data_IF_148761122328
#
_entry.id   IF_148761122328
#
_cell.length_a   1.000
_cell.length_b   1.000
_cell.length_c   1.000
_cell.angle_alpha   90.00
_cell.angle_beta   90.00
_cell.angle_gamma   90.00
#
_symmetry.space_group_name_H-M   'P 1'
#
loop_
_entity.id
_entity.type
_entity.pdbx_description
1 polymer ?
#
# COMPACT_ATOMS: atom_id res chain seq x y z
N UNK A 1 8.95 -22.60 37.85
CA UNK A 1 8.41 -23.10 36.78
C UNK A 1 9.08 -22.43 35.08
N UNK A 2 9.16 -23.97 34.36
CA UNK A 2 9.94 -24.45 33.35
C UNK A 2 9.62 -23.71 32.32
N UNK A 3 9.64 -22.38 31.76
CA UNK A 3 9.56 -21.40 30.35
C UNK A 3 9.43 -23.48 29.58
N UNK A 4 8.71 -23.75 28.91
CA UNK A 4 9.14 -24.58 27.95
C UNK A 4 9.41 -23.58 26.37
N UNK A 5 10.38 -23.96 26.24
CA UNK A 5 11.17 -23.73 24.60
C UNK A 5 10.24 -23.38 23.50
N UNK A 6 9.57 -22.98 22.99
CA UNK A 6 8.71 -23.06 22.06
C UNK A 6 9.52 -23.32 21.00
N UNK A 7 8.87 -24.02 20.15
CA UNK A 7 9.71 -25.12 19.04
C UNK A 7 9.63 -24.38 17.82
N UNK A 8 10.18 -23.43 17.73
CA UNK A 8 9.96 -22.74 15.91
C UNK A 8 10.21 -24.09 14.55
N UNK A 9 9.47 -24.23 14.34
CA UNK A 9 9.44 -25.31 12.96
C UNK A 9 9.76 -24.84 11.56
N UNK A 10 10.55 -25.07 11.11
CA UNK A 10 10.92 -24.74 9.86
C UNK A 10 10.07 -24.00 8.76
N UNK A 11 8.91 -24.44 8.67
CA UNK A 11 7.60 -23.10 7.56
C UNK A 11 7.61 -22.69 8.64
N UNK A 12 7.70 -22.06 9.73
CA UNK A 12 7.48 -20.71 10.52
C UNK A 12 8.84 -19.51 9.87
N UNK A 13 9.90 -20.49 9.95
CA UNK A 13 10.98 -19.14 9.65
C UNK A 13 10.62 -18.79 7.93
N UNK A 14 10.01 -19.90 7.30
CA UNK A 14 10.31 -19.86 5.99
C UNK A 14 9.10 -18.53 6.14
N UNK A 15 7.85 -18.93 6.64
CA UNK A 15 6.67 -17.54 6.40
C UNK A 15 7.37 -16.49 6.92
N UNK A 16 8.12 -16.01 7.87
CA UNK A 16 8.54 -14.77 8.46
C UNK A 16 9.61 -14.48 7.34
N UNK A 17 10.61 -15.39 6.89
CA UNK A 17 11.32 -14.48 5.81
C UNK A 17 10.26 -14.01 4.28
N UNK A 18 9.51 -15.06 4.36
CA UNK A 18 8.75 -14.23 2.92
C UNK A 18 7.71 -13.20 3.86
N UNK A 19 7.35 -12.87 4.77
CA UNK A 19 6.55 -11.78 5.17
C UNK A 19 7.38 -10.85 4.93
N UNK A 20 8.87 -10.33 5.63
CA UNK A 20 9.69 -9.73 5.25
C UNK A 20 10.01 -9.34 3.68
N UNK A 21 10.22 -10.69 3.16
CA UNK A 21 10.54 -10.15 1.76
C UNK A 21 9.41 -9.52 0.89
N UNK A 22 7.91 -9.67 1.71
CA UNK A 22 7.19 -8.94 1.08
C UNK A 22 6.21 -7.51 1.66
N UNK A 23 7.05 -6.93 2.57
CA UNK A 23 7.12 -5.93 3.18
C UNK A 23 8.47 -4.98 1.98
N UNK A 24 9.14 -5.47 2.23
CA UNK A 24 10.76 -5.27 1.66
C UNK A 24 10.03 -4.51 0.18
N UNK A 25 9.66 -5.73 -0.65
CA UNK A 25 9.38 -5.56 -1.92
C UNK A 25 8.37 -4.93 -2.03
N UNK A 26 7.12 -4.33 -1.04
CA UNK A 26 6.27 -3.02 -0.94
C UNK A 26 6.58 -1.77 -1.12
N UNK A 27 7.66 -1.77 -0.05
CA UNK A 27 8.44 -0.81 0.59
C UNK A 27 9.54 -0.24 -0.88
N UNK A 28 10.38 -1.09 -1.31
CA UNK A 28 11.08 -0.90 -2.53
C UNK A 28 10.04 0.15 -4.11
N UNK A 29 9.08 -1.02 -4.50
CA UNK A 29 8.03 -1.00 -5.58
C UNK A 29 7.14 0.94 -5.25
N UNK A 30 7.00 1.01 -3.88
CA UNK A 30 6.35 2.15 -3.53
C UNK A 30 7.51 3.08 -4.21
N UNK A 31 8.76 3.24 -3.55
CA UNK A 31 9.72 3.98 -3.52
C UNK A 31 10.36 4.41 -4.84
N UNK A 32 10.02 3.00 -5.17
CA UNK A 32 10.95 3.47 -6.81
C UNK A 32 9.70 3.88 -8.07
N UNK A 33 8.57 3.98 -7.82
CA UNK A 33 7.59 4.33 -8.47
C UNK A 33 7.64 5.93 -8.06
N UNK A 34 7.88 6.09 -6.80
CA UNK A 34 7.28 7.52 -6.42
C UNK A 34 8.82 8.35 -7.12
N UNK A 35 9.72 7.86 -7.24
CA UNK A 35 10.78 8.66 -7.71
C UNK A 35 10.94 8.49 -9.06
N UNK A 36 10.25 7.50 -9.34
CA UNK A 36 10.28 7.15 -11.54
C UNK A 36 9.41 8.52 -11.51
N UNK A 37 8.16 9.05 -10.77
CA UNK A 37 7.33 9.97 -11.31
C UNK A 37 7.37 11.48 -10.87
N UNK A 38 8.89 11.39 -9.78
CA UNK A 38 9.26 13.00 -9.73
C UNK A 38 10.25 13.83 -10.66
N UNK A 39 11.17 12.04 -10.89
CA UNK A 39 12.09 12.34 -11.73
C UNK A 39 11.46 12.57 -13.39
N UNK A 40 10.14 12.10 -13.48
CA UNK A 40 9.75 12.54 -14.91
C UNK A 40 8.75 13.53 -15.05
N UNK A 41 8.01 14.21 -14.25
CA UNK A 41 7.27 14.70 -14.38
C UNK A 41 7.27 15.84 -13.40
N UNK A 42 6.86 17.51 -13.83
CA UNK A 42 7.09 18.35 -13.20
C UNK A 42 5.85 18.69 -12.11
N UNK A 43 6.09 19.37 -10.82
CA UNK A 43 5.76 19.52 -9.53
C UNK A 43 4.22 19.86 -9.57
N UNK A 44 3.39 21.07 -11.05
CA UNK A 44 2.79 21.90 -10.87
C UNK A 44 1.33 20.60 -12.48
N UNK A 45 2.50 19.34 -12.47
CA UNK A 45 1.81 18.35 -13.40
C UNK A 45 0.47 17.76 -12.40
N UNK A 46 -1.00 17.94 -12.70
CA UNK A 46 -2.08 17.40 -12.60
C UNK A 46 -1.75 15.67 -12.64
N UNK A 47 -1.22 15.49 -13.81
CA UNK A 47 -1.14 13.76 -13.89
C UNK A 47 0.01 13.32 -12.90
N UNK A 48 0.91 14.02 -12.47
CA UNK A 48 1.79 13.67 -11.41
C UNK A 48 1.26 13.60 -10.34
N UNK A 49 -0.17 14.46 -9.55
CA UNK A 49 -0.76 14.09 -8.44
C UNK A 49 -1.46 12.55 -8.76
N UNK A 50 -2.04 12.38 -9.68
CA UNK A 50 -2.77 10.99 -10.49
C UNK A 50 -1.74 9.94 -9.49
N UNK A 51 -1.12 9.89 -10.25
CA UNK A 51 -0.10 8.94 -10.46
C UNK A 51 0.66 9.13 -8.93
N UNK A 52 1.69 9.16 -7.78
CA UNK A 52 1.09 9.89 -6.69
C UNK A 52 0.25 8.98 -5.88
N UNK A 53 -0.93 9.75 -5.87
CA UNK A 53 -1.87 9.53 -4.99
C UNK A 53 -2.50 8.12 -5.27
N UNK A 54 -2.92 7.30 -6.44
CA UNK A 54 -3.09 6.14 -6.50
C UNK A 54 -2.33 5.48 -6.21
N UNK A 55 -0.76 5.25 -6.40
CA UNK A 55 0.43 4.69 -6.04
C UNK A 55 0.69 4.81 -4.91
N UNK A 56 0.55 5.55 -3.77
CA UNK A 56 0.37 5.51 -2.75
C UNK A 56 -1.18 5.08 -1.35
N UNK A 57 -1.89 4.97 -2.51
CA UNK A 57 -3.53 4.28 -2.22
C UNK A 57 -3.46 2.93 -2.05
N UNK A 58 -2.74 2.28 -3.57
CA UNK A 58 -3.12 1.11 -3.73
C UNK A 58 -1.77 -0.06 -3.43
N UNK A 59 -0.61 0.54 -3.47
CA UNK A 59 0.75 -0.49 -3.58
C UNK A 59 1.01 -0.11 -1.83
N UNK A 60 1.30 0.70 -0.80
CA UNK A 60 1.82 0.26 0.57
C UNK A 60 0.37 0.07 0.99
N UNK A 61 -0.53 1.47 1.10
CA UNK A 61 -1.66 1.59 2.14
C UNK A 61 -2.51 0.08 2.24
N UNK A 62 -3.24 -0.38 0.69
CA UNK A 62 -3.93 -1.42 0.92
C UNK A 62 -3.50 -2.83 0.89
N UNK A 63 -1.82 -2.72 0.34
CA UNK A 63 -1.28 -4.09 0.64
C UNK A 63 -0.99 -4.20 1.97
N UNK A 64 -0.60 -3.28 2.48
CA UNK A 64 -0.25 -3.68 4.30
C UNK A 64 -1.70 -3.51 4.92
N UNK A 65 -2.25 -3.27 4.88
CA UNK A 65 -4.33 -3.57 4.63
C UNK A 65 -4.32 -4.42 4.91
N UNK A 66 -4.04 -5.23 3.95
CA UNK A 66 -4.17 -6.94 3.80
C UNK A 66 -4.02 -7.57 4.20
N UNK A 67 -2.29 -7.56 4.21
CA UNK A 67 -1.41 -8.41 4.96
C UNK A 67 -1.27 -8.38 6.63
N UNK A 68 -1.87 -7.40 6.97
CA UNK A 68 -2.53 -6.91 8.83
C UNK A 68 -2.64 -8.52 9.22
N UNK A 69 -3.83 -8.99 8.80
CA UNK A 69 -4.72 -10.50 9.09
C UNK A 69 -4.14 -11.66 8.91
N UNK A 70 -2.60 -11.84 8.03
CA UNK A 70 -1.84 -12.67 8.15
C UNK A 70 -1.45 -13.42 9.40
N UNK A 71 -1.45 -14.76 9.61
CA UNK A 71 -0.89 -14.98 11.45
C UNK A 71 0.33 -14.78 11.44
N UNK A 72 1.26 -14.92 10.93
CA UNK A 72 2.81 -14.92 10.81
C UNK A 72 3.05 -13.40 10.12
N UNK A 73 2.22 -12.53 10.25
CA UNK A 73 2.62 -11.19 9.94
C UNK A 73 3.19 -10.51 10.79
N UNK A 74 4.37 -10.19 11.03
CA UNK A 74 5.28 -9.91 11.70
C UNK A 74 5.26 -8.71 13.03
N UNK A 75 4.74 -7.81 12.04
CA UNK A 75 4.68 -6.70 13.03
C UNK A 75 2.86 -6.80 13.45
N UNK A 76 2.27 -7.36 12.90
CA UNK A 76 0.75 -7.39 14.08
C UNK A 76 0.23 -8.45 14.27
N UNK A 77 1.63 -9.59 14.48
CA UNK A 77 1.33 -11.03 15.12
C UNK A 77 0.86 -10.68 16.63
N UNK A 78 0.92 -9.64 17.38
CA UNK A 78 0.67 -9.43 18.44
C UNK A 78 -0.62 -8.82 19.19
N UNK A 79 -1.00 -8.19 17.74
CA UNK A 79 -2.60 -7.32 17.76
C UNK A 79 -3.42 -8.66 17.85
N UNK A 80 -4.06 -7.93 18.95
CA UNK A 80 -6.21 -8.81 19.05
C UNK A 80 -6.66 -8.33 18.22
N UNK A 81 -7.57 -9.40 17.74
CA UNK A 81 -8.40 -8.79 16.01
C UNK A 81 -9.30 -7.44 16.59
N UNK A 82 -9.69 -6.91 17.10
CA UNK A 82 -10.82 -5.63 17.23
C UNK A 82 -9.48 -4.30 16.79
N UNK A 83 -7.84 -4.79 17.37
CA UNK A 83 -6.84 -3.71 17.02
C UNK A 83 -6.58 -3.64 15.58
N UNK A 84 -6.24 -5.10 14.77
CA UNK A 84 -6.22 -5.10 13.53
C UNK A 84 -7.49 -5.04 12.86
N UNK A 85 -8.97 -4.81 13.07
CA UNK A 85 -9.96 -4.02 12.40
C UNK A 85 -10.02 -2.88 11.96
N UNK A 86 -9.30 -2.57 13.28
CA UNK A 86 -9.77 -0.63 13.62
C UNK A 86 -8.13 -0.26 12.54
N UNK A 87 -6.58 -0.75 12.70
CA UNK A 87 -6.00 -0.31 11.73
C UNK A 87 -5.99 -1.02 9.79
N UNK A 88 -6.68 -2.02 9.66
CA UNK A 88 -7.30 -2.31 8.86
C UNK A 88 -8.34 -1.03 7.91
N UNK A 89 -8.99 -0.61 8.79
CA UNK A 89 -10.47 0.86 8.62
C UNK A 89 -9.65 1.70 8.07
N UNK A 90 -8.37 2.08 9.12
CA UNK A 90 -7.70 3.21 9.27
C UNK A 90 -6.79 3.11 7.73
N UNK A 91 -6.06 2.52 7.51
CA UNK A 91 -5.08 2.25 6.35
C UNK A 91 -6.26 2.12 5.41
N UNK A 92 -7.30 1.83 4.73
CA UNK A 92 -7.98 1.92 4.04
C UNK A 92 -8.88 3.13 3.78
N UNK A 93 -9.11 3.48 4.73
CA UNK A 93 -10.32 4.37 5.20
C UNK A 93 -8.93 5.84 4.37
N UNK A 94 -7.92 5.75 4.31
CA UNK A 94 -6.70 6.58 4.18
C UNK A 94 -6.48 6.16 2.44
N UNK A 95 -6.62 5.07 2.01
CA UNK A 95 -6.06 4.69 0.93
C UNK A 95 -7.55 5.39 -0.21
N UNK A 96 -8.85 5.17 0.81
CA UNK A 96 -9.83 5.58 -0.23
C UNK A 96 -9.32 7.46 -0.47
N UNK A 97 -9.69 7.46 0.48
CA UNK A 97 -8.92 9.27 -0.08
C UNK A 97 -8.31 9.59 -0.90
N UNK A 98 -7.00 8.88 -0.94
CA UNK A 98 -5.97 9.39 -1.48
C UNK A 98 -6.39 8.54 -3.09
N UNK A 99 -7.07 7.55 -3.42
CA UNK A 99 -7.65 7.33 -4.58
C UNK A 99 -8.71 7.81 -5.25
N UNK A 100 -9.53 8.67 -4.32
CA UNK A 100 -10.76 9.39 -4.81
C UNK A 100 -10.03 10.71 -5.19
N UNK A 101 -9.01 11.38 -4.61
CA UNK A 101 -8.13 12.20 -4.82
C UNK A 101 -7.19 12.26 -6.52
N UNK A 102 -6.72 11.13 -6.19
CA UNK A 102 -5.95 10.82 -7.49
C UNK A 102 -7.16 10.90 -8.69
N UNK A 103 -7.84 10.42 -8.91
CA UNK A 103 -8.95 10.13 -9.86
C UNK A 103 -9.73 11.46 -10.21
N UNK A 104 -9.55 12.50 -9.44
CA UNK A 104 -10.51 13.22 -9.36
C UNK A 104 -8.98 14.45 -10.13
N UNK A 105 -7.70 14.21 -10.13
CA UNK A 105 -7.07 14.86 -10.78
C UNK A 105 -6.96 14.69 -12.16
N UNK A 106 -7.18 12.89 -12.30
CA UNK A 106 -7.01 12.12 -13.91
C UNK A 106 -8.66 13.22 -14.88
N UNK A 107 -9.77 12.93 -13.96
CA UNK A 107 -11.08 13.54 -14.44
C UNK A 107 -10.88 14.95 -15.00
N UNK A 108 -9.81 15.92 -14.20
CA UNK A 108 -9.60 17.52 -14.19
C UNK A 108 -8.93 17.10 -15.24
N UNK A 109 -7.75 16.78 -15.27
CA UNK A 109 -6.84 16.55 -16.63
C UNK A 109 -7.65 16.31 -18.06
N UNK A 110 -8.07 15.19 -18.01
CA UNK A 110 -8.98 14.67 -19.40
C UNK A 110 -10.00 16.20 -19.45
N UNK A 111 -10.92 16.65 -18.33
CA UNK A 111 -11.82 17.90 -19.12
C UNK A 111 -10.95 18.82 -19.88
N UNK A 112 -9.44 19.29 -19.00
CA UNK A 112 -8.43 20.27 -19.67
C UNK A 112 -8.57 20.28 -20.96
N UNK A 113 -8.20 18.90 -21.39
CA UNK A 113 -7.83 18.35 -22.86
C UNK A 113 -8.65 17.93 -23.96
N UNK A 114 -10.00 18.40 -23.03
CA UNK A 114 -11.22 17.92 -24.32
C UNK A 114 -11.16 16.35 -24.38
N UNK A 115 -10.57 15.52 -23.76
CA UNK A 115 -10.33 13.92 -23.42
C UNK A 115 -11.87 13.03 -23.16
N UNK A 116 -12.19 12.12 -23.91
CA UNK A 116 -12.67 11.29 -23.61
C UNK A 116 -12.40 10.43 -22.34
N UNK A 117 -13.57 10.63 -21.21
CA UNK A 117 -13.33 9.46 -19.97
C UNK A 117 -13.22 7.99 -20.18
N UNK A 118 -13.25 7.48 -19.18
CA UNK A 118 -12.60 6.05 -19.40
C UNK A 118 -12.52 5.65 -20.40
N UNK A 119 -11.73 5.72 -21.40
CA UNK A 119 -10.69 5.18 -22.39
C UNK A 119 -9.49 5.51 -21.87
N UNK A 120 -8.41 5.02 -22.24
CA UNK A 120 -7.04 5.07 -21.77
C UNK A 120 -6.39 6.21 -22.87
N UNK A 121 -5.81 7.01 -22.42
CA UNK A 121 -5.01 8.00 -23.46
C UNK A 121 -3.93 7.58 -25.03
#
# INVERSE_FOLDING_TARGET
>A
MTVAKVEITLTQRLLWILNLVFHQVVAIVTVWLLWLFFDNFALDSIFLWHLVLSTAAYVPLMAEAIILFAGDNLWSQGLERPKKNWVHGVLLGISIVAVTAGIACEISRKNDRGAPHFVSD
#
